data_IF_774092561115
#
_entry.id   IF_774092561115
#
_cell.length_a   1.000
_cell.length_b   1.000
_cell.length_c   1.000
_cell.angle_alpha   90.00
_cell.angle_beta   90.00
_cell.angle_gamma   90.00
#
_symmetry.space_group_name_H-M   'P 1'
#
loop_
_entity.id
_entity.type
_entity.pdbx_description
1 polymer ?
#
# COMPACT_ATOMS: atom_id res chain seq x y z
N UNK A 1 10.50 -5.74 3.82
CA UNK A 1 10.10 -4.98 4.54
C UNK A 1 10.95 -4.10 4.39
N UNK A 2 10.81 -2.90 3.97
CA UNK A 2 11.04 -1.67 3.44
C UNK A 2 10.66 -0.66 4.09
N UNK A 3 11.70 0.52 4.99
CA UNK A 3 11.28 1.83 5.64
C UNK A 3 12.14 3.15 4.91
N UNK A 4 11.81 4.14 5.09
CA UNK A 4 12.54 5.65 4.69
C UNK A 4 13.00 6.30 5.58
N UNK A 5 13.79 7.43 5.18
CA UNK A 5 14.06 8.13 5.78
C UNK A 5 14.32 9.99 5.32
N UNK A 6 14.23 11.00 6.11
CA UNK A 6 14.12 12.53 5.73
C UNK A 6 13.61 13.45 6.95
N UNK A 7 14.51 14.97 6.62
CA UNK A 7 14.68 16.00 7.33
C UNK A 7 13.77 17.27 6.84
N UNK A 8 12.84 17.82 7.04
CA UNK A 8 11.58 19.10 6.92
C UNK A 8 12.03 20.34 6.50
N UNK A 9 10.64 20.62 6.46
CA UNK A 9 10.09 22.19 6.97
C UNK A 9 8.69 21.95 6.21
N UNK A 10 7.87 22.69 7.73
CA UNK A 10 6.59 22.93 7.90
C UNK A 10 5.72 24.03 7.48
N UNK A 11 4.41 23.83 6.93
CA UNK A 11 3.45 24.60 7.60
C UNK A 11 2.14 23.54 7.56
N UNK A 12 0.87 23.59 8.68
CA UNK A 12 0.15 23.14 9.47
C UNK A 12 -1.39 23.32 9.12
N UNK A 13 -1.91 22.16 8.90
CA UNK A 13 -3.47 21.95 9.30
C UNK A 13 -3.52 21.65 10.54
N UNK A 14 -4.66 21.90 11.51
CA UNK A 14 -5.44 20.82 12.52
C UNK A 14 -6.28 19.96 11.66
N UNK A 15 -5.93 18.66 12.30
CA UNK A 15 -7.18 17.58 12.30
C UNK A 15 -7.77 17.57 13.97
N UNK A 16 -9.20 17.06 13.82
CA UNK A 16 -9.70 16.62 14.88
C UNK A 16 -9.15 15.56 15.28
N UNK A 17 -9.87 15.27 16.90
CA UNK A 17 -9.41 14.04 17.53
C UNK A 17 -10.48 13.05 17.63
N UNK A 18 -10.39 12.00 17.02
CA UNK A 18 -11.06 10.34 16.41
C UNK A 18 -11.43 9.54 18.03
N UNK A 19 -12.53 8.98 18.39
CA UNK A 19 -13.02 8.41 19.40
C UNK A 19 -12.18 7.07 19.69
N UNK A 20 -12.40 6.73 20.20
CA UNK A 20 -11.88 5.50 20.59
C UNK A 20 -12.62 4.10 20.07
N UNK A 21 -12.36 2.97 19.73
CA UNK A 21 -12.08 1.96 19.42
C UNK A 21 -11.32 0.81 19.44
N UNK A 22 -10.88 0.05 20.66
CA UNK A 22 -10.28 -0.85 20.62
C UNK A 22 -8.93 -1.20 19.47
N UNK A 23 -7.98 -0.85 20.42
CA UNK A 23 -6.84 -1.65 19.59
C UNK A 23 -6.04 -2.88 19.53
N UNK A 24 -6.55 -3.93 18.70
CA UNK A 24 -6.32 -5.36 18.41
C UNK A 24 -4.42 -5.43 19.44
N UNK A 25 -4.44 -5.79 20.16
CA UNK A 25 -3.95 -6.22 20.84
C UNK A 25 -2.69 -7.56 20.85
N UNK A 26 -3.10 -8.30 19.63
CA UNK A 26 -2.66 -9.45 18.85
C UNK A 26 -0.99 -9.76 18.65
N UNK A 27 -0.05 -8.69 18.74
CA UNK A 27 0.99 -8.47 18.58
C UNK A 27 1.72 -7.33 19.30
N UNK A 28 2.86 -8.41 20.52
CA UNK A 28 3.52 -7.53 21.90
C UNK A 28 4.23 -6.30 21.06
N UNK A 29 4.39 -6.20 19.69
CA UNK A 29 5.64 -5.11 19.26
C UNK A 29 4.93 -4.14 18.47
N UNK A 30 3.22 -3.87 18.62
CA UNK A 30 2.58 -3.11 18.04
C UNK A 30 2.18 -2.05 19.33
N UNK A 31 2.41 -2.30 20.34
CA UNK A 31 2.19 -1.84 22.23
C UNK A 31 2.85 -0.44 22.42
N UNK A 32 3.99 0.11 21.57
CA UNK A 32 5.42 0.50 21.86
C UNK A 32 4.53 2.06 20.61
N UNK A 33 3.25 1.98 20.36
CA UNK A 33 3.23 3.38 19.42
C UNK A 33 2.04 4.38 19.90
N UNK A 34 2.14 5.24 19.87
CA UNK A 34 1.14 6.00 20.95
C UNK A 34 -0.27 5.93 19.91
N UNK A 35 -1.28 5.12 20.20
CA UNK A 35 -2.70 4.88 19.83
C UNK A 35 -3.19 5.60 18.84
N UNK A 36 -3.31 7.56 19.34
CA UNK A 36 -3.68 7.77 18.92
C UNK A 36 -3.18 8.82 17.72
N UNK A 37 -2.05 8.33 17.24
CA UNK A 37 -1.24 8.60 15.97
C UNK A 37 -1.85 8.71 15.08
N UNK A 38 -1.71 9.98 13.75
CA UNK A 38 -2.70 9.73 12.95
C UNK A 38 -1.76 10.58 11.64
N UNK A 39 -1.45 9.94 10.70
CA UNK A 39 -0.83 10.62 9.18
C UNK A 39 -1.62 10.56 8.20
N UNK A 40 -1.98 11.91 7.30
CA UNK A 40 -2.19 11.72 5.97
C UNK A 40 -1.48 12.73 5.31
N UNK A 41 -1.19 11.82 3.76
CA UNK A 41 -0.11 12.55 2.71
C UNK A 41 -1.34 12.19 1.14
N UNK A 42 -1.33 13.29 0.47
CA UNK A 42 -1.56 13.28 -0.71
C UNK A 42 -0.39 13.58 -1.84
N UNK A 43 -0.38 12.93 -2.45
CA UNK A 43 0.74 13.33 -4.01
C UNK A 43 -0.11 13.65 -5.21
N UNK A 44 0.02 14.46 -5.83
CA UNK A 44 -1.09 14.77 -7.45
C UNK A 44 0.10 14.42 -7.97
N UNK A 45 -0.49 14.06 -9.35
CA UNK A 45 0.14 13.09 -10.42
C UNK A 45 1.52 14.34 -11.23
N UNK A 46 1.16 15.57 -10.33
CA UNK A 46 1.84 16.77 -11.45
C UNK A 46 3.17 16.75 -10.29
N UNK A 47 3.10 16.13 -8.78
CA UNK A 47 3.74 15.86 -8.14
C UNK A 47 3.85 16.75 -6.79
N UNK A 48 2.78 17.54 -6.87
CA UNK A 48 2.45 18.47 -5.82
C UNK A 48 2.31 17.48 -4.42
N UNK A 49 2.28 18.14 -3.16
CA UNK A 49 2.31 17.10 -2.09
C UNK A 49 1.67 18.04 -1.02
N UNK A 50 0.56 17.23 -0.62
CA UNK A 50 -0.17 17.70 0.64
C UNK A 50 -0.06 16.58 1.83
N UNK A 51 0.02 17.71 3.42
CA UNK A 51 0.09 16.79 4.45
C UNK A 51 -0.64 17.23 5.51
N UNK A 52 -0.93 16.21 6.42
CA UNK A 52 -1.42 16.60 7.64
C UNK A 52 -1.71 15.55 9.19
N UNK A 53 -1.48 16.21 9.93
CA UNK A 53 -0.97 15.62 11.00
C UNK A 53 0.38 14.66 11.05
N UNK A 54 0.46 13.67 11.64
CA UNK A 54 1.83 12.66 11.85
C UNK A 54 2.38 11.96 10.73
N UNK A 55 1.72 12.63 9.73
CA UNK A 55 2.37 12.20 8.03
C UNK A 55 3.96 11.89 7.69
N UNK A 56 4.50 12.24 8.58
CA UNK A 56 6.15 12.41 8.80
C UNK A 56 6.65 11.21 9.65
N UNK A 57 5.67 10.76 10.20
CA UNK A 57 6.26 9.16 10.92
C UNK A 57 6.11 8.61 9.84
N UNK A 58 7.40 7.15 10.03
CA UNK A 58 7.82 6.29 9.54
C UNK A 58 6.70 4.94 10.01
N UNK A 59 6.99 3.94 8.89
CA UNK A 59 6.10 2.80 9.41
C UNK A 59 6.70 1.89 8.31
N UNK A 60 6.76 0.55 8.32
CA UNK A 60 6.74 -0.22 7.66
C UNK A 60 5.60 -0.31 6.32
N UNK A 61 5.96 0.01 5.68
CA UNK A 61 5.26 -0.63 4.30
C UNK A 61 4.42 -1.47 4.18
N UNK A 62 5.16 -2.94 5.03
CA UNK A 62 4.67 -4.32 4.76
C UNK A 62 3.74 -4.26 3.57
N UNK A 63 2.49 -5.18 3.48
CA UNK A 63 2.02 -5.92 2.59
C UNK A 63 1.78 -4.85 1.21
N UNK A 64 1.85 -3.56 1.66
CA UNK A 64 1.59 -1.70 0.16
C UNK A 64 2.90 -2.60 -0.64
N UNK A 65 4.29 -3.26 -0.10
CA UNK A 65 5.33 -3.82 -1.07
C UNK A 65 4.97 -4.50 -1.87
N UNK A 66 3.71 -5.51 -1.93
CA UNK A 66 3.08 -6.56 -3.07
C UNK A 66 2.59 -5.46 -4.52
N UNK A 67 2.27 -4.26 -4.04
CA UNK A 67 1.85 -3.63 -5.58
C UNK A 67 3.19 -3.26 -6.06
N UNK A 68 4.46 -2.88 -5.48
CA UNK A 68 5.27 -2.46 -5.82
C UNK A 68 5.81 -3.99 -6.66
N UNK A 69 6.18 -4.81 -6.18
CA UNK A 69 6.54 -6.11 -6.78
C UNK A 69 5.95 -6.56 -7.70
N UNK A 70 4.52 -6.68 -7.45
CA UNK A 70 3.48 -6.94 -8.96
C UNK A 70 3.50 -5.91 -10.39
N UNK A 71 3.95 -4.52 -9.86
CA UNK A 71 4.24 -3.69 -10.76
C UNK A 71 5.14 -3.92 -11.71
N UNK A 72 6.70 -4.42 -11.05
CA UNK A 72 7.77 -4.62 -11.56
C UNK A 72 7.65 -5.87 -12.29
N UNK A 73 6.58 -6.59 -11.99
CA UNK A 73 6.92 -7.87 -12.94
C UNK A 73 5.64 -7.58 -13.93
N UNK A 74 4.73 -7.35 -13.73
CA UNK A 74 3.99 -6.57 -15.02
C UNK A 74 5.22 -5.38 -16.08
N UNK A 75 5.68 -5.15 -15.40
CA UNK A 75 6.92 -4.07 -16.19
C UNK A 75 7.70 -4.75 -16.99
N UNK A 76 8.15 -5.81 -16.83
CA UNK A 76 9.18 -6.75 -17.49
C UNK A 76 8.57 -7.89 -18.19
N UNK A 77 7.68 -8.01 -17.64
CA UNK A 77 6.97 -9.72 -18.36
C UNK A 77 6.12 -9.54 -18.53
N UNK A 78 5.20 -8.37 -19.09
CA UNK A 78 4.01 -8.31 -19.06
C UNK A 78 2.65 -9.29 -18.37
N UNK A 79 2.43 -9.33 -19.41
CA UNK A 79 0.80 -10.10 -18.56
C UNK A 79 1.14 -11.76 -18.49
N UNK A 80 2.40 -12.52 -18.45
CA UNK A 80 2.71 -13.60 -17.66
C UNK A 80 2.47 -14.32 -16.85
N UNK A 81 2.34 -12.98 -15.62
CA UNK A 81 2.49 -13.60 -14.26
C UNK A 81 1.01 -13.92 -14.18
N UNK A 82 -0.20 -13.54 -14.87
CA UNK A 82 -1.48 -14.13 -14.56
C UNK A 82 -1.97 -15.32 -15.01
N UNK A 83 -0.80 -16.47 -15.58
CA UNK A 83 -0.92 -17.56 -15.64
C UNK A 83 -0.73 -18.30 -14.63
N UNK A 84 0.16 -17.64 -13.58
CA UNK A 84 0.57 -18.77 -12.44
C UNK A 84 -0.38 -17.91 -10.76
N UNK A 85 -0.85 -16.96 -11.02
CA UNK A 85 -1.78 -16.00 -10.11
C UNK A 85 -3.18 -15.92 -10.24
N UNK A 86 -4.11 -16.21 -9.95
CA UNK A 86 -5.54 -15.13 -10.50
C UNK A 86 -5.67 -13.64 -9.74
N UNK A 87 -6.83 -13.62 -9.85
CA UNK A 87 -7.58 -12.11 -9.90
C UNK A 87 -8.70 -11.51 -8.94
N UNK A 88 -9.29 -12.87 -7.78
CA UNK A 88 -10.38 -12.80 -7.72
C UNK A 88 -10.04 -12.46 -6.38
N UNK A 89 -11.01 -11.83 -5.05
CA UNK A 89 -11.02 -12.24 -3.84
C UNK A 89 -10.62 -13.24 -3.26
N UNK A 90 -10.60 -13.46 -2.09
CA UNK A 90 -10.29 -15.32 -1.09
C UNK A 90 -11.85 -14.77 -0.22
N UNK A 91 -12.12 -16.02 -0.54
CA UNK A 91 -13.58 -15.94 0.09
C UNK A 91 -13.62 -16.54 1.82
N UNK A 92 -12.66 -16.82 1.82
CA UNK A 92 -12.08 -17.32 3.30
C UNK A 92 -10.71 -16.23 3.54
N UNK A 93 -10.12 -16.39 5.14
CA UNK A 93 -9.21 -15.78 5.42
C UNK A 93 -7.90 -16.02 4.31
N UNK A 94 -6.99 -14.59 4.20
CA UNK A 94 -6.03 -15.04 3.65
C UNK A 94 -4.90 -15.65 3.68
N UNK A 95 -4.68 -16.41 4.98
CA UNK A 95 -4.16 -17.52 5.43
C UNK A 95 -4.84 -18.76 5.09
N UNK A 96 -5.74 -19.31 4.49
CA UNK A 96 -6.63 -21.10 4.35
C UNK A 96 -5.99 -21.50 3.43
N UNK A 97 -5.00 -22.60 3.88
CA UNK A 97 -4.50 -23.39 3.20
C UNK A 97 -5.02 -24.16 2.46
N UNK A 98 -6.33 -24.77 2.96
CA UNK A 98 -7.17 -25.69 2.44
C UNK A 98 -8.06 -25.12 0.74
N UNK A 99 -8.15 -23.24 0.72
CA UNK A 99 -8.25 -22.90 -0.33
C UNK A 99 -7.31 -22.97 -1.51
N UNK A 100 -5.97 -23.01 -1.02
CA UNK A 100 -5.12 -23.21 -2.23
C UNK A 100 -4.79 -24.50 -2.51
N UNK A 101 -4.49 -25.77 -1.76
CA UNK A 101 -5.60 -27.17 -2.15
C UNK A 101 -6.12 -27.23 -3.19
N UNK A 102 -7.33 -26.47 -3.12
CA UNK A 102 -8.34 -26.65 -3.55
C UNK A 102 -8.93 -26.43 -5.10
N UNK A 103 -7.83 -24.96 -5.34
CA UNK A 103 -7.04 -24.50 -6.25
C UNK A 103 -5.90 -25.08 -7.10
N UNK A 104 -5.56 -25.95 -6.92
CA UNK A 104 -4.59 -26.66 -7.65
C UNK A 104 -3.18 -25.87 -6.80
N UNK A 105 -3.11 -25.57 -6.05
CA UNK A 105 -1.69 -24.87 -6.19
C UNK A 105 -1.83 -22.82 -6.68
N UNK A 106 -2.47 -22.73 -7.22
CA UNK A 106 -2.42 -21.44 -7.91
C UNK A 106 -3.48 -20.36 -6.73
N UNK A 107 -2.37 -19.40 -6.56
CA UNK A 107 -2.92 -18.29 -5.45
C UNK A 107 -4.25 -17.52 -6.16
N UNK A 108 -4.70 -16.99 -5.38
CA UNK A 108 -6.41 -16.30 -5.37
C UNK A 108 -6.21 -15.19 -6.31
N UNK A 109 -4.94 -14.15 -5.49
CA UNK A 109 -4.34 -12.89 -5.89
C UNK A 109 -3.50 -12.70 -5.62
N UNK A 110 -2.55 -11.60 -6.36
CA UNK A 110 -1.25 -11.18 -6.09
C UNK A 110 -0.75 -10.49 -4.68
N UNK A 111 -2.43 -10.37 -3.80
CA UNK A 111 -2.09 -9.53 -2.98
C UNK A 111 -1.80 -10.61 -1.57
N UNK A 112 -2.65 -11.73 -1.08
CA UNK A 112 -2.41 -12.59 -0.30
C UNK A 112 -0.98 -13.04 -0.28
N UNK A 113 -0.52 -13.45 0.67
CA UNK A 113 0.59 -14.17 1.26
C UNK A 113 1.46 -15.01 0.22
N UNK A 114 0.56 -16.12 -0.50
CA UNK A 114 0.86 -17.41 -1.40
C UNK A 114 1.09 -16.44 -2.54
N UNK A 115 -0.01 -15.09 -3.19
CA UNK A 115 0.45 -15.18 -4.65
C UNK A 115 1.27 -13.88 -4.42
N UNK A 116 2.03 -13.19 -3.44
CA UNK A 116 2.92 -12.25 -3.05
C UNK A 116 4.12 -13.33 -3.09
N UNK A 117 4.53 -14.65 -2.94
CA UNK A 117 5.52 -15.33 -2.89
C UNK A 117 5.74 -15.31 -4.28
N UNK A 118 4.60 -15.83 -5.67
CA UNK A 118 4.40 -16.72 -6.75
C UNK A 118 5.07 -15.04 -7.73
N UNK A 119 4.56 -13.87 -7.06
CA UNK A 119 5.41 -12.91 -7.52
C UNK A 119 6.32 -12.29 -7.74
N UNK A 120 6.88 -12.72 -5.88
CA UNK A 120 8.22 -12.39 -5.65
C UNK A 120 9.30 -13.04 -6.25
N UNK A 121 9.03 -14.57 -6.37
CA UNK A 121 9.56 -15.42 -7.52
C UNK A 121 9.26 -15.31 -8.98
N UNK A 122 8.99 -14.72 -9.36
CA UNK A 122 8.48 -14.16 -10.84
C UNK A 122 10.03 -13.48 -11.04
N UNK A 123 9.82 -12.05 -9.78
CA UNK A 123 10.58 -11.05 -9.91
C UNK A 123 11.75 -11.41 -10.02
N UNK A 124 12.49 -12.33 -8.69
CA UNK A 124 13.40 -13.04 -8.66
C UNK A 124 14.27 -13.15 -9.50
N UNK A 125 13.20 -14.12 -10.79
CA UNK A 125 14.00 -14.85 -11.39
C UNK A 125 14.30 -13.96 -12.85
N UNK A 126 13.47 -12.49 -12.61
CA UNK A 126 13.64 -12.03 -13.76
C UNK A 126 15.12 -10.55 -13.26
N UNK A 127 15.16 -10.34 -12.05
CA UNK A 127 16.20 -9.28 -11.47
C UNK A 127 17.00 -10.07 -10.78
N UNK A 128 17.17 -11.18 -10.87
CA UNK A 128 18.38 -11.80 -9.69
C UNK A 128 18.12 -11.02 -8.24
N UNK A 129 17.27 -9.90 -7.91
CA UNK A 129 17.20 -9.43 -6.77
C UNK A 129 15.97 -8.82 -6.40
N UNK A 130 14.54 -9.81 -6.07
CA UNK A 130 13.57 -9.30 -5.93
C UNK A 130 13.47 -7.61 -5.18
N UNK A 131 14.38 -8.15 -3.67
CA UNK A 131 14.02 -7.30 -3.03
C UNK A 131 14.57 -5.52 -3.00
N UNK A 132 15.95 -5.40 -4.18
CA UNK A 132 16.89 -4.63 -4.77
C UNK A 132 15.87 -4.08 -5.29
N UNK A 133 15.14 -4.81 -6.64
CA UNK A 133 14.31 -3.89 -7.85
C UNK A 133 13.23 -3.30 -7.31
N UNK A 134 12.72 -4.28 -6.14
CA UNK A 134 11.38 -3.23 -5.28
C UNK A 134 11.88 -1.97 -4.77
N UNK A 135 12.66 -2.11 -3.85
CA UNK A 135 13.95 -0.82 -3.21
C UNK A 135 14.19 0.06 -3.97
N UNK A 136 14.53 0.23 -5.18
CA UNK A 136 15.22 0.93 -6.82
C UNK A 136 14.30 1.62 -7.15
N UNK A 137 13.06 0.85 -7.40
CA UNK A 137 11.30 1.89 -7.93
C UNK A 137 11.16 2.75 -6.67
N UNK A 138 10.91 2.00 -5.14
CA UNK A 138 10.68 2.98 -4.42
C UNK A 138 11.34 4.11 -4.52
N UNK A 139 12.81 3.71 -4.44
CA UNK A 139 13.96 5.14 -4.17
C UNK A 139 13.21 5.74 -5.74
N UNK A 140 13.64 5.69 -6.52
CA UNK A 140 12.73 6.62 -7.71
C UNK A 140 11.85 7.16 -7.69
N UNK A 141 10.45 6.50 -7.39
CA UNK A 141 8.91 6.83 -7.26
C UNK A 141 9.28 8.27 -6.29
N UNK A 142 9.82 7.83 -5.22
CA UNK A 142 9.55 8.28 -3.88
C UNK A 142 10.93 9.77 -4.12
N UNK A 143 11.39 9.87 -4.77
CA UNK A 143 12.90 10.48 -4.91
C UNK A 143 13.47 10.54 -3.87
N UNK A 144 14.10 9.70 -3.01
CA UNK A 144 14.21 9.03 -1.62
C UNK A 144 14.83 7.74 -1.51
N UNK A 145 16.72 8.11 -1.84
CA UNK A 145 17.34 7.19 -1.42
C UNK A 145 17.68 6.19 -0.09
N UNK A 146 17.07 6.93 1.07
CA UNK A 146 17.12 6.22 1.91
C UNK A 146 16.37 5.05 2.36
N UNK A 147 15.06 4.77 1.16
CA UNK A 147 14.44 4.10 1.55
C UNK A 147 15.50 2.70 1.73
N UNK A 148 15.34 1.49 2.64
CA UNK A 148 16.25 0.70 2.87
C UNK A 148 15.34 -0.14 3.32
N UNK A 149 16.01 -1.98 3.51
CA UNK A 149 15.38 -3.04 4.31
C UNK A 149 15.84 -2.30 6.17
N UNK A 150 14.77 -2.43 7.04
CA UNK A 150 14.90 -2.06 7.92
C UNK A 150 15.07 -3.38 9.04
N UNK A 151 16.39 -3.85 9.01
CA UNK A 151 17.10 -4.94 9.92
C UNK A 151 16.16 -5.16 11.15
N UNK A 152 16.06 -4.03 12.10
CA UNK A 152 16.06 -3.77 13.02
C UNK A 152 14.14 -3.99 13.16
N UNK A 153 13.28 -3.65 12.09
CA UNK A 153 11.74 -3.91 12.10
C UNK A 153 11.82 -5.19 11.91
N UNK A 154 12.40 -6.28 11.65
CA UNK A 154 12.38 -7.81 12.30
C UNK A 154 12.74 -7.71 13.76
N UNK A 155 12.64 -6.72 14.69
CA UNK A 155 12.66 -6.61 16.12
C UNK A 155 12.71 -5.37 16.96
N UNK A 156 12.54 -4.47 16.52
CA UNK A 156 12.41 -3.15 17.09
C UNK A 156 11.92 -1.87 16.14
N UNK A 157 11.02 -1.22 15.84
CA UNK A 157 10.27 -0.21 15.25
C UNK A 157 11.05 1.29 15.57
N UNK A 158 10.97 2.43 14.77
CA UNK A 158 10.96 3.90 14.92
C UNK A 158 12.27 4.52 14.48
N UNK A 159 12.36 5.29 13.12
CA UNK A 159 12.84 6.02 13.19
C UNK A 159 13.22 7.18 11.55
N UNK A 160 12.05 7.65 11.43
CA UNK A 160 12.57 9.20 10.19
C UNK A 160 12.63 9.20 9.25
N UNK A 161 10.89 9.62 8.21
CA UNK A 161 10.74 10.36 7.34
C UNK A 161 10.29 10.21 5.77
N UNK A 162 9.14 9.36 5.09
CA UNK A 162 9.23 10.13 3.89
C UNK A 162 7.56 9.27 3.30
N UNK A 163 7.18 10.61 2.44
CA UNK A 163 5.60 10.62 1.37
C UNK A 163 5.32 9.08 0.99
N UNK A 164 4.66 8.44 1.57
CA UNK A 164 4.24 6.76 0.81
C UNK A 164 3.26 7.02 -0.18
N UNK A 165 2.31 8.21 -0.05
CA UNK A 165 1.69 8.40 -1.23
C UNK A 165 2.86 8.47 -2.83
N UNK A 166 4.11 9.38 -2.73
CA UNK A 166 4.90 9.45 -3.93
C UNK A 166 5.01 7.98 -4.18
N UNK A 167 5.33 6.97 -3.85
CA UNK A 167 5.28 5.52 -4.24
C UNK A 167 4.29 5.29 -5.01
N UNK A 168 3.19 5.39 -4.95
CA UNK A 168 1.98 4.61 -5.44
C UNK A 168 1.70 6.13 -6.61
N UNK A 169 2.53 7.00 -7.02
CA UNK A 169 1.75 7.94 -7.56
C UNK A 169 1.76 7.72 -9.05
N UNK A 170 2.69 6.52 -9.30
CA UNK A 170 2.81 6.03 -10.53
C UNK A 170 1.03 5.33 -11.08
N UNK A 171 0.96 4.74 -10.51
CA UNK A 171 -0.78 4.34 -10.80
C UNK A 171 -2.07 5.10 -10.52
N UNK A 172 -1.63 6.65 -10.08
CA UNK A 172 -2.54 7.61 -10.52
C UNK A 172 -2.32 8.06 -11.68
N UNK A 173 -0.74 8.34 -12.61
CA UNK A 173 -0.30 8.93 -13.41
C UNK A 173 -0.45 7.62 -14.87
N UNK A 174 -1.20 6.76 -15.00
CA UNK A 174 -1.28 5.79 -16.10
C UNK A 174 0.00 5.33 -16.10
N UNK A 175 0.37 4.76 -15.29
CA UNK A 175 2.01 4.29 -15.03
C UNK A 175 3.03 5.31 -15.64
N UNK A 176 3.12 6.28 -15.42
CA UNK A 176 4.46 7.21 -15.42
C UNK A 176 4.79 7.19 -14.40
N UNK A 177 6.10 7.28 -13.91
CA UNK A 177 6.78 6.87 -12.90
C UNK A 177 7.20 8.65 -12.72
N UNK A 178 8.07 8.59 -11.56
CA UNK A 178 8.57 9.73 -11.14
C UNK A 178 8.98 10.81 -12.46
N UNK A 179 10.38 10.15 -12.98
CA UNK A 179 11.04 10.95 -13.78
C UNK A 179 10.44 10.81 -14.98
N UNK A 180 9.18 10.42 -15.59
CA UNK A 180 8.87 10.62 -16.79
C UNK A 180 8.68 9.02 -17.54
N UNK A 181 9.42 8.19 -16.77
CA UNK A 181 9.69 7.22 -17.12
C UNK A 181 8.22 6.04 -17.14
N UNK A 182 7.98 4.98 -18.04
CA UNK A 182 6.61 3.99 -18.07
C UNK A 182 7.52 3.30 -17.38
N UNK A 183 6.73 2.96 -16.09
CA UNK A 183 6.66 1.68 -15.12
C UNK A 183 5.60 0.58 -15.63
N UNK A 184 4.46 1.24 -16.05
CA UNK A 184 3.30 0.45 -16.57
C UNK A 184 2.36 0.85 -17.75
N UNK A 185 2.63 0.16 -18.36
CA UNK A 185 1.26 0.72 -19.52
C UNK A 185 -0.09 1.20 -18.63
N UNK A 186 -0.99 1.82 -20.21
CA UNK A 186 -2.23 2.63 -19.39
C UNK A 186 -3.04 1.29 -18.55
N UNK A 187 -3.18 0.47 -19.95
CA UNK A 187 -3.93 -1.02 -19.71
C UNK A 187 -3.39 -1.74 -18.22
N UNK A 188 -2.17 -1.50 -18.16
CA UNK A 188 -1.43 -2.94 -16.48
C UNK A 188 -1.73 -2.11 -15.43
N UNK A 189 -2.11 -0.62 -15.61
CA UNK A 189 -1.93 0.19 -14.45
C UNK A 189 -3.52 0.18 -14.07
N UNK A 190 -4.41 0.44 -15.39
CA UNK A 190 -5.89 -0.34 -15.10
C UNK A 190 -5.93 -1.57 -14.23
N UNK A 191 -5.34 -2.40 -14.67
CA UNK A 191 -5.26 -3.91 -14.14
C UNK A 191 -4.99 -3.86 -12.56
N UNK A 192 -3.53 -3.33 -12.22
CA UNK A 192 -3.46 -3.08 -11.02
C UNK A 192 -4.00 -2.49 -10.31
N UNK A 193 -4.71 -1.45 -10.37
CA UNK A 193 -6.10 -0.48 -9.54
C UNK A 193 -7.03 -1.63 -9.36
N UNK A 194 -7.32 -2.30 -10.32
CA UNK A 194 -8.42 -2.96 -10.40
C UNK A 194 -8.32 -4.21 -9.23
N UNK A 195 -6.95 -5.16 -9.13
CA UNK A 195 -6.81 -5.45 -8.14
C UNK A 195 -6.53 -5.09 -6.70
N UNK A 196 -6.23 -4.12 -7.08
CA UNK A 196 -6.28 -3.40 -5.97
C UNK A 196 -7.46 -2.75 -4.83
N UNK A 197 -8.41 -2.18 -5.97
CA UNK A 197 -10.12 -2.29 -5.52
C UNK A 197 -10.67 -3.50 -5.02
N UNK A 198 -10.32 -4.93 -5.51
CA UNK A 198 -10.99 -6.11 -5.15
C UNK A 198 -10.73 -6.39 -4.25
N UNK A 199 -9.21 -6.87 -3.46
CA UNK A 199 -8.21 -7.77 -3.35
C UNK A 199 -7.27 -6.88 -2.35
N UNK A 200 -7.61 -5.58 -2.34
CA UNK A 200 -6.45 -4.76 -1.40
C UNK A 200 -6.39 -4.42 -0.03
N UNK A 201 -7.31 -4.72 0.80
CA UNK A 201 -7.59 -4.38 2.03
C UNK A 201 -8.20 -5.62 2.86
N UNK A 202 -7.38 -6.50 2.80
CA UNK A 202 -7.15 -7.98 3.22
C UNK A 202 -9.12 -8.58 3.18
N UNK A 203 -9.68 -8.98 3.79
CA UNK A 203 -11.03 -10.15 4.16
C UNK A 203 -12.21 -8.10 4.29
N UNK A 204 -11.89 -7.58 4.51
CA UNK A 204 -12.46 -5.92 4.24
C UNK A 204 -12.70 -5.06 3.13
N UNK A 205 -11.71 -5.66 1.64
CA UNK A 205 -11.72 -5.30 0.42
C UNK A 205 -13.27 -5.01 -0.52
N UNK A 206 -13.90 -5.57 0.11
CA UNK A 206 -15.58 -5.15 -0.23
C UNK A 206 -15.76 -3.95 0.56
N UNK A 207 -15.78 -3.99 1.88
CA UNK A 207 -16.21 -3.12 2.61
C UNK A 207 -15.50 -1.74 2.40
N UNK A 208 -14.32 -2.31 2.03
CA UNK A 208 -13.16 -0.71 1.41
C UNK A 208 -13.60 -0.16 0.18
N UNK A 209 -14.02 -0.93 -0.78
CA UNK A 209 -14.92 -0.42 -1.87
C UNK A 209 -15.93 0.32 -1.77
N UNK A 210 -16.61 -0.23 -0.89
CA UNK A 210 -18.07 0.28 -0.71
C UNK A 210 -18.07 1.68 -0.04
N UNK A 211 -17.76 1.25 1.18
CA UNK A 211 -16.87 3.11 1.77
C UNK A 211 -16.25 4.34 0.99
N UNK A 212 -15.31 3.56 0.50
CA UNK A 212 -14.08 4.49 0.30
C UNK A 212 -14.01 4.93 -1.11
N UNK A 213 -14.38 3.89 -2.23
CA UNK A 213 -14.73 3.78 -3.39
C UNK A 213 -13.25 4.40 -4.05
N UNK A 214 -12.57 3.37 -4.14
CA UNK A 214 -11.08 3.76 -4.14
C UNK A 214 -9.80 2.09 -4.65
N UNK A 215 -9.34 2.25 -5.24
CA UNK A 215 -8.29 1.16 -5.15
C UNK A 215 -7.32 1.34 -4.34
N UNK A 216 -7.54 0.57 -3.47
CA UNK A 216 -6.51 0.72 -1.82
C UNK A 216 -5.64 -0.58 -1.56
N UNK A 217 -4.43 -0.29 -1.14
CA UNK A 217 -3.72 -1.24 -0.35
C UNK A 217 -3.02 -0.89 1.27
N UNK A 218 -3.67 -2.13 1.70
CA UNK A 218 -3.04 -1.84 3.79
C UNK A 218 -1.85 -2.53 3.67
N UNK A 219 -1.33 -2.33 5.06
CA UNK A 219 -0.45 -3.25 5.79
C UNK A 219 -0.89 -3.17 7.42
N UNK A 220 -0.59 -4.37 7.87
CA UNK A 220 -0.50 -4.55 9.24
C UNK A 220 0.45 -3.23 9.85
N UNK A 221 1.30 -2.41 9.90
CA UNK A 221 1.84 -1.47 10.11
C UNK A 221 1.18 -0.17 10.41
N UNK A 222 -0.34 -0.19 9.87
CA UNK A 222 -1.40 0.90 9.67
C UNK A 222 -1.36 1.79 8.84
N UNK A 223 -0.62 1.11 7.85
CA UNK A 223 -0.43 2.01 6.69
C UNK A 223 -1.38 1.79 5.79
N UNK A 224 -2.22 2.70 4.80
CA UNK A 224 -2.99 2.13 3.74
C UNK A 224 -2.35 3.62 2.71
N UNK A 225 -1.96 2.84 1.46
CA UNK A 225 -2.18 3.77 0.17
C UNK A 225 -3.52 3.29 -0.47
N UNK A 226 -4.20 4.45 -0.95
CA UNK A 226 -5.46 4.87 -1.87
C UNK A 226 -4.88 5.29 -3.49
N UNK A 227 -5.52 5.42 -4.48
CA UNK A 227 -5.11 5.77 -6.31
C UNK A 227 -6.48 6.33 -6.31
N UNK A 228 -6.18 7.76 -6.87
CA UNK A 228 -7.98 8.04 -7.36
C UNK A 228 -7.49 8.68 -8.81
N UNK A 229 -7.44 7.44 -9.37
CA UNK A 229 -7.46 7.78 -11.03
C UNK A 229 -7.40 8.95 -11.55
N UNK A 230 -6.19 9.20 -12.53
CA UNK A 230 -5.90 10.99 -13.39
C UNK A 230 -5.67 11.57 -12.24
N UNK A 231 -5.78 11.84 -10.99
CA UNK A 231 -5.66 13.15 -9.74
C UNK A 231 -4.55 12.90 -9.08
N UNK A 232 -4.82 12.30 -8.02
CA UNK A 232 -3.64 11.94 -6.73
C UNK A 232 -3.29 10.25 -6.53
N UNK A 233 -2.44 10.18 -5.93
CA UNK A 233 -2.39 9.16 -4.67
C UNK A 233 -2.31 9.77 -3.24
N UNK A 234 -2.81 9.20 -2.06
CA UNK A 234 -3.47 9.38 -0.92
C UNK A 234 -2.57 7.90 -0.31
N UNK A 235 -1.78 8.93 1.27
CA UNK A 235 -1.49 7.56 1.94
C UNK A 235 -1.85 7.88 3.20
N UNK A 236 -2.49 6.66 3.69
CA UNK A 236 -2.62 7.05 5.84
C UNK A 236 -1.72 6.15 6.26
N UNK A 237 -1.62 6.70 7.62
CA UNK A 237 -1.22 5.94 8.33
C UNK A 237 -1.98 5.94 9.93
N UNK A 238 -2.27 5.14 10.91
CA UNK A 238 -2.21 5.22 11.95
C UNK A 238 -2.48 3.72 12.80
N UNK A 239 -1.72 3.32 13.93
CA UNK A 239 -1.03 2.42 14.29
C UNK A 239 -2.90 1.21 14.60
N UNK A 240 -3.67 1.99 15.05
CA UNK A 240 -5.14 1.12 15.83
C UNK A 240 -5.85 0.21 14.21
N UNK A 241 -5.31 -0.62 14.55
CA UNK A 241 -6.01 -1.54 13.77
C UNK A 241 -6.93 -2.35 14.16
N UNK A 242 -8.25 -2.76 13.13
CA UNK A 242 -9.75 -3.11 13.65
C UNK A 242 -9.44 -4.74 13.28
N UNK A 243 -10.51 -5.28 13.60
CA UNK A 243 -10.88 -7.06 13.32
C UNK A 243 -9.68 -7.69 11.76
N UNK A 244 -10.18 -7.13 10.73
CA UNK A 244 -9.86 -7.04 9.12
C UNK A 244 -8.16 -6.77 9.10
N UNK A 245 -7.16 -6.36 9.98
CA UNK A 245 -6.27 -6.06 10.02
C UNK A 245 -5.75 -4.75 9.24
N UNK A 246 -6.59 -3.99 8.94
CA UNK A 246 -6.54 -2.26 8.40
C UNK A 246 -6.90 -1.17 9.79
N UNK A 247 -6.23 -0.30 9.45
CA UNK A 247 -6.32 1.02 9.90
C UNK A 247 -7.89 1.60 10.26
N UNK A 248 -8.28 1.90 11.34
CA UNK A 248 -9.70 2.25 11.25
C UNK A 248 -9.52 3.83 10.82
N UNK A 249 -8.83 4.68 11.69
CA UNK A 249 -8.52 5.95 11.79
C UNK A 249 -8.62 6.04 10.11
N UNK A 250 -7.46 5.25 9.46
CA UNK A 250 -6.79 5.54 8.25
C UNK A 250 -8.36 5.20 7.18
N UNK A 251 -8.97 4.06 7.53
CA UNK A 251 -9.67 4.16 6.47
C UNK A 251 -10.81 4.98 6.91
N UNK A 252 -11.66 5.18 7.73
CA UNK A 252 -12.33 6.38 8.04
C UNK A 252 -11.84 7.98 7.53
N UNK A 253 -11.22 8.27 7.40
CA UNK A 253 -10.33 9.31 6.80
C UNK A 253 -10.33 9.04 5.49
N UNK A 254 -9.85 8.53 4.81
CA UNK A 254 -10.28 7.91 3.55
C UNK A 254 -11.58 8.22 2.84
N UNK A 255 -12.68 7.35 3.77
CA UNK A 255 -13.79 7.34 3.56
C UNK A 255 -14.70 9.45 3.43
N UNK A 256 -14.04 10.05 5.07
CA UNK A 256 -13.96 11.06 4.95
C UNK A 256 -13.81 11.83 3.82
N UNK A 257 -12.68 11.71 3.33
CA UNK A 257 -11.74 12.04 2.13
C UNK A 257 -12.55 12.17 0.73
N UNK A 258 -13.20 11.18 0.49
CA UNK A 258 -13.80 11.01 -0.93
C UNK A 258 -15.39 11.30 -0.88
N UNK A 259 -15.88 11.35 0.28
CA UNK A 259 -17.12 12.15 0.40
C UNK A 259 -17.00 13.47 0.62
N UNK A 260 -15.73 14.60 1.13
CA UNK A 260 -15.84 15.69 0.97
C UNK A 260 -15.41 16.50 -0.71
N UNK A 261 -14.36 15.30 -1.02
CA UNK A 261 -13.86 15.76 -2.58
C UNK A 261 -14.97 15.20 -3.65
N UNK A 262 -15.30 14.22 -3.64
CA UNK A 262 -16.82 13.58 -4.37
C UNK A 262 -15.89 13.13 -5.32
N UNK A 263 -14.33 12.34 -5.12
CA UNK A 263 -13.37 11.66 -5.90
C UNK A 263 -13.50 10.29 -5.57
N UNK A 264 -14.37 9.43 -6.15
CA UNK A 264 -14.38 7.99 -6.36
C UNK A 264 -14.66 7.56 -7.28
N UNK A 265 -13.86 6.41 -7.22
CA UNK A 265 -14.18 5.25 -9.00
C UNK A 265 -15.61 5.00 -9.43
N UNK A 266 -16.90 4.92 -8.32
CA UNK A 266 -17.94 5.28 -8.93
C UNK A 266 -18.87 6.77 -8.50
#
# INVERSE_FOLDING_TARGET
MLAVRSRGNTSGASVCPFNEEGADQGSPQLGAVEPNQFGISLVTREGEVFSAGDAHVEFSIQSISKVFALALVLSNDGDGIWKRVFREPSGNPFNSLVQLESENGIPRNPFINAGAIVVTDRLLSLTGNAARAVRELMRRESGNASVDTDHRVAASELGRGHRNASLARFLASNGLGADGTLVLSPAQTKRVNAVMLTCGAYDAAGEFAYRVGLPGKSGVGGGIVAVVPNKCAVSVWSPGLGRSGNSVAGVAALDEFTTRTGWSVF
#
